data_IF_453378117226
#
_entry.id   IF_453378117226
#
_cell.length_a   1.000
_cell.length_b   1.000
_cell.length_c   1.000
_cell.angle_alpha   90.00
_cell.angle_beta   90.00
_cell.angle_gamma   90.00
#
_symmetry.space_group_name_H-M   'P 1'
#
loop_
_entity.id
_entity.type
_entity.pdbx_description
1 polymer ?
#
# COMPACT_ATOMS: atom_id res chain seq x y z
N UNK A 1 91.10 -3.44 -12.74
CA UNK A 1 89.88 -3.43 -12.12
C UNK A 1 88.55 -2.92 -12.62
N UNK A 2 87.54 -3.37 -12.85
CA UNK A 2 86.45 -3.71 -13.75
C UNK A 2 85.22 -3.22 -12.77
N UNK A 3 84.52 -2.20 -12.27
CA UNK A 3 83.40 -1.94 -11.76
C UNK A 3 81.89 -2.69 -12.60
N UNK A 4 81.48 -3.43 -12.45
CA UNK A 4 80.46 -3.67 -12.81
C UNK A 4 78.83 -2.75 -12.14
N UNK A 5 78.40 -2.03 -12.55
CA UNK A 5 77.25 -1.50 -12.21
C UNK A 5 76.12 -2.29 -12.54
N UNK A 6 75.49 -2.34 -11.25
CA UNK A 6 74.03 -3.31 -10.81
C UNK A 6 73.06 -2.43 -11.40
N UNK A 7 72.23 -2.73 -12.13
CA UNK A 7 71.05 -1.78 -12.82
C UNK A 7 70.17 -2.03 -11.86
N UNK A 8 69.34 -1.14 -11.10
CA UNK A 8 68.15 -1.57 -9.94
C UNK A 8 67.33 -1.36 -10.98
N UNK A 9 66.13 -2.35 -11.09
CA UNK A 9 64.99 -2.50 -11.71
C UNK A 9 64.39 -2.16 -10.88
N UNK A 10 63.36 -0.65 -10.96
CA UNK A 10 62.09 -0.48 -10.82
C UNK A 10 61.44 -0.95 -10.54
N UNK A 11 60.45 -1.73 -10.09
CA UNK A 11 59.27 -2.59 -9.89
C UNK A 11 58.57 -1.16 -10.03
N UNK A 12 57.59 -1.35 -10.78
CA UNK A 12 56.36 -0.38 -10.41
C UNK A 12 55.48 -1.26 -10.49
N UNK A 13 54.72 -1.34 -8.90
CA UNK A 13 53.88 -1.55 -8.58
C UNK A 13 52.51 -0.89 -8.73
N UNK A 14 51.86 -1.49 -9.86
CA UNK A 14 50.62 -0.78 -10.10
C UNK A 14 49.56 -1.27 -9.32
N UNK A 15 49.53 -0.26 -8.65
CA UNK A 15 48.32 -0.23 -7.58
C UNK A 15 46.93 0.00 -8.35
N UNK A 16 46.20 -0.73 -8.71
CA UNK A 16 44.56 -0.78 -9.18
C UNK A 16 43.55 -0.17 -7.96
N UNK A 17 43.64 1.14 -8.23
CA UNK A 17 43.02 1.10 -7.02
C UNK A 17 41.16 0.54 -7.43
N UNK A 18 40.58 -0.62 -7.18
CA UNK A 18 39.24 -1.08 -7.30
C UNK A 18 38.69 0.55 -6.83
N UNK A 19 37.98 1.08 -7.47
CA UNK A 19 37.42 1.68 -6.75
C UNK A 19 35.85 1.34 -7.24
N UNK A 20 35.33 0.26 -5.73
CA UNK A 20 34.29 -0.02 -5.88
C UNK A 20 32.94 1.32 -5.61
N UNK A 21 32.43 1.26 -6.96
CA UNK A 21 30.92 2.58 -7.00
C UNK A 21 30.16 1.97 -6.38
N UNK A 22 30.09 1.73 -4.87
CA UNK A 22 28.68 1.39 -4.54
C UNK A 22 27.55 2.22 -4.76
N UNK A 23 27.27 2.05 -6.04
CA UNK A 23 25.82 2.14 -6.68
C UNK A 23 24.97 2.68 -5.44
N UNK A 24 24.21 3.29 -5.02
CA UNK A 24 23.05 3.48 -3.89
C UNK A 24 21.73 3.37 -5.12
N UNK A 25 21.46 1.86 -5.46
CA UNK A 25 20.01 2.07 -6.21
C UNK A 25 19.26 2.21 -5.07
N UNK A 26 18.53 3.69 -5.24
CA UNK A 26 17.42 4.14 -4.49
C UNK A 26 16.68 3.46 -5.34
N UNK A 27 15.73 2.61 -4.75
CA UNK A 27 14.37 2.09 -5.06
C UNK A 27 13.43 3.04 -4.63
N UNK A 28 13.54 4.36 -5.21
CA UNK A 28 12.23 4.84 -5.59
C UNK A 28 10.48 3.66 -5.48
N UNK A 29 10.18 3.58 -4.29
CA UNK A 29 9.09 2.95 -4.13
C UNK A 29 8.15 3.80 -4.58
N UNK A 30 7.80 3.72 -6.16
CA UNK A 30 6.52 3.52 -6.62
C UNK A 30 5.31 3.09 -6.09
N UNK A 31 4.64 3.95 -5.52
CA UNK A 31 3.58 4.06 -5.05
C UNK A 31 2.37 3.68 -6.11
N UNK A 32 1.54 3.02 -6.12
CA UNK A 32 0.50 2.90 -6.76
C UNK A 32 -0.47 3.37 -6.68
N UNK A 33 -0.99 3.90 -7.71
CA UNK A 33 -2.62 4.95 -7.99
C UNK A 33 -3.63 3.54 -8.10
N UNK A 34 -4.03 3.31 -7.15
CA UNK A 34 -5.57 2.63 -7.09
C UNK A 34 -6.67 3.25 -7.49
N UNK A 35 -7.15 2.88 -8.31
CA UNK A 35 -8.38 3.67 -8.52
C UNK A 35 -9.53 2.44 -8.59
N UNK A 36 -10.63 2.91 -7.57
CA UNK A 36 -11.83 2.40 -7.49
C UNK A 36 -13.10 2.85 -8.30
N UNK A 37 -13.20 2.20 -9.23
CA UNK A 37 -14.61 2.42 -10.68
C UNK A 37 -15.52 1.92 -10.15
N UNK A 38 -15.91 1.03 -9.77
CA UNK A 38 -16.87 -0.08 -9.43
C UNK A 38 -16.51 -0.97 -8.18
N UNK A 39 -16.72 -0.67 -6.99
CA UNK A 39 -16.57 -2.01 -5.89
C UNK A 39 -17.88 -1.62 -5.44
N UNK A 40 -18.82 -2.82 -5.32
CA UNK A 40 -19.89 -3.57 -4.42
C UNK A 40 -19.94 -3.58 -2.82
N UNK A 41 -18.60 -3.69 -2.48
CA UNK A 41 -17.84 -4.08 -1.16
C UNK A 41 -18.14 -5.56 -0.92
N UNK A 42 -18.05 -6.07 0.19
CA UNK A 42 -18.09 -7.69 0.41
C UNK A 42 -17.81 -7.87 1.58
N UNK A 43 -17.10 -9.07 1.93
CA UNK A 43 -16.41 -9.54 3.31
C UNK A 43 -15.71 -8.38 3.95
N UNK A 44 -15.99 -7.96 5.17
CA UNK A 44 -15.23 -6.87 5.83
C UNK A 44 -14.12 -7.17 6.26
N UNK A 45 -13.67 -8.12 6.62
CA UNK A 45 -12.34 -8.92 6.74
C UNK A 45 -11.43 -8.35 5.75
N UNK A 46 -11.57 -9.02 4.73
CA UNK A 46 -10.73 -9.11 3.26
C UNK A 46 -10.55 -7.29 2.91
N UNK A 47 -11.35 -7.23 2.99
CA UNK A 47 -11.88 -5.42 3.11
C UNK A 47 -10.37 -4.91 4.17
N UNK A 48 -10.79 -5.35 5.01
CA UNK A 48 -9.69 -4.72 6.27
C UNK A 48 -8.27 -4.61 6.15
N UNK A 49 -8.05 -6.18 5.60
CA UNK A 49 -6.74 -6.80 5.18
C UNK A 49 -6.22 -6.27 3.93
N UNK A 50 -7.43 -5.88 2.75
CA UNK A 50 -7.13 -4.94 1.62
C UNK A 50 -6.15 -4.08 2.06
N UNK A 51 -6.88 -3.23 2.70
CA UNK A 51 -6.91 -1.64 2.72
C UNK A 51 -5.07 -1.43 4.04
N UNK A 52 -5.51 -2.43 4.87
CA UNK A 52 -3.91 -2.62 5.49
C UNK A 52 -2.56 -2.29 4.67
N UNK A 53 -2.81 -3.45 3.64
CA UNK A 53 -1.91 -3.90 3.24
C UNK A 53 -1.53 -2.33 2.25
N UNK A 54 -2.38 -1.65 1.86
CA UNK A 54 -2.22 -0.75 0.58
C UNK A 54 -1.72 0.89 1.71
N UNK A 55 -2.33 0.41 3.29
CA UNK A 55 -1.91 1.52 3.88
C UNK A 55 -0.19 1.24 4.04
N UNK A 56 0.52 -0.10 4.30
CA UNK A 56 1.03 0.20 4.47
C UNK A 56 2.42 -0.06 3.13
N UNK A 57 1.59 -0.57 2.08
CA UNK A 57 2.55 0.24 0.74
C UNK A 57 2.81 1.44 0.58
N UNK A 58 2.04 2.34 1.57
CA UNK A 58 2.14 3.79 0.84
C UNK A 58 0.99 4.23 -0.20
N UNK A 59 0.17 3.06 -0.72
CA UNK A 59 -0.66 3.43 -1.98
C UNK A 59 -1.24 4.75 -1.69
N UNK A 60 -2.11 5.18 -3.27
CA UNK A 60 -2.95 5.86 -3.22
C UNK A 60 -3.99 5.50 -3.99
N UNK A 61 -5.35 6.09 -3.37
CA UNK A 61 -6.59 5.54 -3.66
C UNK A 61 -7.39 6.61 -4.05
N UNK A 62 -7.62 6.90 -5.01
CA UNK A 62 -8.66 7.57 -6.12
C UNK A 62 -10.17 6.60 -6.27
N UNK A 63 -11.16 7.19 -5.82
CA UNK A 63 -12.27 6.73 -6.19
C UNK A 63 -13.25 7.45 -6.49
N UNK A 64 -13.53 7.16 -7.73
CA UNK A 64 -13.94 7.62 -9.40
C UNK A 64 -15.27 7.12 -9.74
N UNK A 65 -16.02 6.01 -8.66
CA UNK A 65 -17.33 5.77 -9.16
C UNK A 65 -18.30 5.21 -7.94
N UNK A 66 -19.28 4.39 -7.41
CA UNK A 66 -19.57 4.05 -6.61
C UNK A 66 -18.32 2.75 -5.87
N UNK A 67 -18.32 3.21 -4.79
CA UNK A 67 -18.04 2.35 -3.43
C UNK A 67 -18.59 2.07 -2.48
N UNK A 68 -19.21 1.03 -2.52
CA UNK A 68 -20.27 0.38 -1.47
C UNK A 68 -19.98 -0.23 -0.42
N UNK A 69 -20.67 -0.45 0.21
CA UNK A 69 -20.37 -1.35 1.56
C UNK A 69 -19.00 -1.55 2.48
N UNK A 70 -18.25 -2.65 2.48
CA UNK A 70 -17.07 -2.73 2.84
C UNK A 70 -15.97 -1.93 2.35
N UNK A 71 -16.30 -1.31 0.32
CA UNK A 71 -15.28 -0.36 -0.03
C UNK A 71 -15.10 0.71 1.21
N UNK A 72 -16.15 1.11 1.53
CA UNK A 72 -16.16 2.29 1.94
C UNK A 72 -15.12 2.26 3.44
N UNK A 73 -15.07 1.60 4.24
CA UNK A 73 -14.10 1.80 5.13
C UNK A 73 -12.69 1.48 4.85
N UNK A 74 -12.45 1.92 3.54
CA UNK A 74 -10.64 3.00 3.11
C UNK A 74 -10.49 3.93 3.71
N UNK A 75 -12.07 4.80 3.95
CA UNK A 75 -11.90 6.30 4.70
C UNK A 75 -11.83 6.13 6.10
N UNK A 76 -11.26 5.17 6.55
CA UNK A 76 -11.24 4.70 7.93
C UNK A 76 -9.93 4.13 8.23
N UNK A 77 -9.53 3.77 7.17
CA UNK A 77 -7.78 3.09 7.39
C UNK A 77 -7.09 3.27 6.41
N UNK A 78 -6.95 4.28 5.54
CA UNK A 78 -6.41 4.33 4.61
C UNK A 78 -6.02 6.41 5.01
N UNK A 79 -4.75 6.67 5.20
CA UNK A 79 -4.57 8.10 5.42
C UNK A 79 -5.38 9.05 4.50
N UNK A 80 -5.67 10.14 4.94
CA UNK A 80 -7.05 11.07 4.26
C UNK A 80 -6.31 11.92 3.31
N UNK A 81 -4.78 11.79 3.49
CA UNK A 81 -4.07 12.60 2.42
C UNK A 81 -3.94 11.86 1.33
N UNK A 82 -4.36 10.15 0.77
CA UNK A 82 -3.53 9.58 0.35
C UNK A 82 -5.01 8.73 -0.21
N UNK A 83 -6.49 9.85 0.27
CA UNK A 83 -7.52 9.40 -0.89
C UNK A 83 -7.96 10.08 -1.51
N UNK A 84 -7.99 10.18 -2.72
CA UNK A 84 -8.78 11.40 -3.48
C UNK A 84 -10.47 10.88 -4.03
N UNK A 85 -11.11 11.22 -4.21
CA UNK A 85 -12.39 11.41 -4.87
C UNK A 85 -12.82 12.42 -5.84
N UNK A 86 -13.40 11.56 -7.29
CA UNK A 86 -13.48 12.43 -8.59
C UNK A 86 -14.81 12.95 -8.29
N UNK A 87 -15.67 13.52 -9.00
CA UNK A 87 -16.72 13.70 -9.07
C UNK A 87 -17.84 12.52 -9.48
N UNK A 88 -17.70 11.66 -10.16
CA UNK A 88 -17.92 10.44 -10.21
C UNK A 88 -18.07 9.76 -9.62
N UNK A 89 -17.57 9.88 -7.76
CA UNK A 89 -17.43 9.07 -6.71
C UNK A 89 -18.69 8.96 -6.16
N UNK A 90 -19.16 7.97 -5.59
CA UNK A 90 -19.99 7.91 -4.74
C UNK A 90 -20.05 6.52 -3.51
N UNK A 91 -19.96 7.14 -2.27
CA UNK A 91 -19.84 6.09 -1.09
C UNK A 91 -21.23 6.08 -0.89
N UNK A 92 -21.37 4.40 -0.76
CA UNK A 92 -22.29 3.75 -0.15
C UNK A 92 -22.23 2.86 1.33
N UNK A 93 -22.97 3.77 2.55
CA UNK A 93 -23.01 2.83 3.51
C UNK A 93 -24.43 1.97 4.05
N UNK A 94 -24.43 1.36 4.70
CA UNK A 94 -25.63 0.13 5.35
C UNK A 94 -24.82 -0.31 6.58
N UNK A 95 -26.01 -1.13 7.21
CA UNK A 95 -25.56 -2.04 8.37
C UNK A 95 -24.85 -3.42 8.01
N UNK A 96 -24.00 -3.26 8.53
CA UNK A 96 -23.35 -4.93 8.48
C UNK A 96 -24.20 -5.88 8.93
N UNK A 97 -23.99 -7.22 8.08
CA UNK A 97 -25.05 -8.09 7.89
C UNK A 97 -23.62 -9.25 7.54
N UNK A 98 -24.24 -10.57 7.81
CA UNK A 98 -24.07 -11.94 8.02
C UNK A 98 -24.81 -12.56 7.13
N UNK A 99 -24.25 -13.79 6.37
CA UNK A 99 -24.83 -14.85 5.72
C UNK A 99 -25.35 -15.74 6.17
N UNK A 100 -26.66 -16.17 6.71
CA UNK A 100 -27.68 -16.71 7.33
C UNK A 100 -27.90 -18.21 6.24
N UNK A 101 -27.09 -19.80 6.38
CA UNK A 101 -27.01 -20.79 5.74
C UNK A 101 -28.52 -21.12 5.43
N UNK A 102 -29.25 -21.24 6.99
CA UNK A 102 -30.97 -21.35 7.20
C UNK A 102 -31.96 -21.13 6.45
N UNK A 103 -32.05 -19.70 6.21
CA UNK A 103 -32.48 -18.78 5.65
C UNK A 103 -32.10 -18.59 4.28
N UNK A 104 -30.70 -18.81 3.99
CA UNK A 104 -29.72 -18.21 2.60
C UNK A 104 -29.80 -16.61 2.50
N UNK A 105 -30.19 -16.23 3.38
CA UNK A 105 -29.81 -14.33 2.99
C UNK A 105 -28.68 -13.90 4.24
N UNK A 106 -29.00 -12.23 3.92
CA UNK A 106 -28.05 -11.64 4.16
C UNK A 106 -29.08 -11.14 5.67
N UNK A 107 -28.34 -11.39 6.65
CA UNK A 107 -29.20 -10.41 7.88
C UNK A 107 -28.52 -9.90 8.55
N UNK A 108 -29.20 -8.94 8.74
CA UNK A 108 -28.47 -7.38 9.64
C UNK A 108 -27.90 -7.33 10.82
N UNK A 109 -26.46 -7.08 11.64
CA UNK A 109 -26.55 -7.67 12.87
C UNK A 109 -25.99 -6.18 13.35
N UNK A 110 -26.60 -5.60 15.15
CA UNK A 110 -26.20 -5.22 15.53
C UNK A 110 -25.00 -4.99 15.75
N UNK A 111 -23.95 -5.91 16.27
CA UNK A 111 -22.84 -6.75 16.80
C UNK A 111 -21.91 -6.34 15.67
N UNK A 112 -21.90 -6.34 14.58
CA UNK A 112 -21.64 -6.17 13.08
C UNK A 112 -21.34 -4.83 12.95
N UNK A 113 -22.26 -3.96 13.19
CA UNK A 113 -22.46 -2.69 12.11
C UNK A 113 -21.34 -1.90 13.47
N UNK A 114 -21.36 -2.25 14.85
CA UNK A 114 -21.20 -1.62 15.77
C UNK A 114 -19.56 -1.54 15.00
N UNK A 115 -19.13 -2.75 15.57
CA UNK A 115 -17.53 -3.37 15.18
C UNK A 115 -17.33 -2.31 13.43
N UNK A 116 -17.70 -2.36 12.75
CA UNK A 116 -17.71 -2.05 11.45
C UNK A 116 -17.64 -0.14 11.70
N UNK A 117 -18.77 0.33 12.63
CA UNK A 117 -18.19 1.91 12.76
C UNK A 117 -17.16 2.30 13.55
N UNK A 118 -16.76 1.65 14.25
CA UNK A 118 -15.12 1.59 14.68
C UNK A 118 -14.32 1.90 14.00
N UNK A 119 -14.29 1.49 12.62
CA UNK A 119 -12.94 1.38 11.72
C UNK A 119 -13.26 2.71 10.95
N UNK A 120 -14.67 3.40 11.17
CA UNK A 120 -14.67 4.82 10.09
C UNK A 120 -14.43 6.32 10.89
N UNK A 121 -13.91 7.13 10.71
CA UNK A 121 -13.76 8.28 10.80
C UNK A 121 -14.48 9.49 11.58
N UNK A 122 -14.21 10.20 12.42
CA UNK A 122 -15.71 10.70 13.46
C UNK A 122 -16.72 11.00 12.10
N UNK A 123 -16.04 12.05 11.61
CA UNK A 123 -16.93 12.65 10.35
C UNK A 123 -18.23 11.60 9.92
N UNK A 124 -17.88 10.14 9.49
CA UNK A 124 -18.51 9.55 9.37
C UNK A 124 -19.68 8.47 10.70
N UNK A 125 -19.36 8.54 11.65
CA UNK A 125 -19.60 8.40 12.87
C UNK A 125 -21.16 9.49 12.98
#
# INVERSE_FOLDING_TARGET
>A
MKWQAVAAGALASALLSFVVLIGSVFTSSAFADVRIVNDPGGEVSSYVEKFQEMRAAGDRVVIDGPCLSACTLLTGIIPRDRVCVTSRAALGFHAASYYNDASRSLVPTKEGSRVVMQLYPPAIK
#
